data_IF_042313310494
#
_entry.id   IF_042313310494
#
_cell.length_a   1.000
_cell.length_b   1.000
_cell.length_c   1.000
_cell.angle_alpha   90.00
_cell.angle_beta   90.00
_cell.angle_gamma   90.00
#
_symmetry.space_group_name_H-M   'P 1'
#
loop_
_entity.id
_entity.type
_entity.pdbx_description
1 polymer ?
#
# COMPACT_ATOMS: atom_id res chain seq x y z
N UNK A 1 -28.91 -7.63 8.92
CA UNK A 1 -27.90 -8.49 8.19
C UNK A 1 -26.36 -8.86 7.94
N UNK A 2 -25.68 -9.65 9.06
CA UNK A 2 -24.18 -9.51 8.97
C UNK A 2 -24.42 -10.46 7.60
N UNK A 3 -23.43 -10.09 6.97
CA UNK A 3 -22.93 -11.04 5.74
C UNK A 3 -21.43 -11.88 6.06
N UNK A 4 -21.53 -13.19 5.57
CA UNK A 4 -20.18 -13.78 5.82
C UNK A 4 -18.97 -13.01 5.81
N UNK A 5 -18.22 -12.52 7.23
CA UNK A 5 -17.23 -12.03 7.48
C UNK A 5 -15.47 -13.13 6.32
N UNK A 6 -15.84 -13.35 5.19
CA UNK A 6 -14.88 -13.98 4.35
C UNK A 6 -13.27 -12.77 4.74
N UNK A 7 -12.85 -13.32 6.15
CA UNK A 7 -11.49 -12.76 6.51
C UNK A 7 -10.56 -13.78 5.69
N UNK A 8 -10.32 -12.89 4.32
CA UNK A 8 -9.03 -13.36 3.79
C UNK A 8 -7.64 -13.38 4.64
N UNK A 9 -7.08 -14.41 5.32
CA UNK A 9 -5.95 -14.17 5.79
C UNK A 9 -4.41 -14.63 5.00
N UNK A 10 -4.30 -12.84 4.36
CA UNK A 10 -2.98 -12.92 3.65
C UNK A 10 -1.85 -12.87 4.38
N UNK A 11 -1.14 -13.60 4.60
CA UNK A 11 0.67 -13.16 5.07
C UNK A 11 1.77 -13.59 4.70
N UNK A 12 2.20 -13.09 3.61
CA UNK A 12 3.25 -14.01 3.04
C UNK A 12 4.17 -12.97 3.05
N UNK A 13 5.39 -13.68 4.24
CA UNK A 13 7.16 -13.08 3.80
C UNK A 13 7.47 -13.33 2.50
N UNK A 14 7.36 -11.95 1.92
CA UNK A 14 8.15 -12.15 0.61
C UNK A 14 9.42 -13.02 0.29
N UNK A 15 9.79 -13.80 -0.02
CA UNK A 15 11.35 -14.75 -0.24
C UNK A 15 12.46 -13.84 -0.58
N UNK A 16 13.56 -14.31 -0.11
CA UNK A 16 14.80 -13.77 -0.50
C UNK A 16 15.07 -12.93 -1.82
N UNK A 17 14.81 -14.45 -3.16
CA UNK A 17 14.78 -14.06 -4.30
C UNK A 17 14.12 -13.11 -4.68
N UNK A 18 12.81 -12.78 -4.27
CA UNK A 18 11.43 -11.93 -4.95
C UNK A 18 11.59 -10.15 -4.60
N UNK A 19 12.77 -10.48 -3.06
CA UNK A 19 12.47 -8.84 -2.74
C UNK A 19 13.35 -8.10 -3.57
N UNK A 20 14.74 -8.67 -4.57
CA UNK A 20 15.17 -8.00 -5.43
C UNK A 20 14.58 -7.28 -6.62
N UNK A 21 13.30 -8.01 -6.86
CA UNK A 21 12.73 -7.55 -7.81
C UNK A 21 11.66 -6.14 -7.54
N UNK A 22 12.42 -5.15 -8.05
CA UNK A 22 11.76 -3.97 -7.53
C UNK A 22 10.07 -4.15 -8.44
N UNK A 23 10.44 -4.11 -9.39
CA UNK A 23 8.15 -4.85 -10.00
C UNK A 23 7.62 -5.45 -8.95
N UNK A 24 7.81 -6.70 -8.17
CA UNK A 24 7.49 -7.79 -7.40
C UNK A 24 6.85 -7.06 -5.94
N UNK A 25 7.85 -6.32 -5.18
CA UNK A 25 8.59 -5.36 -4.00
C UNK A 25 6.89 -4.47 -3.96
N UNK A 26 6.98 -3.43 -5.30
CA UNK A 26 5.90 -2.24 -5.89
C UNK A 26 4.36 -2.86 -5.76
N UNK A 27 4.13 -3.74 -6.25
CA UNK A 27 2.64 -4.26 -6.17
C UNK A 27 2.51 -4.92 -5.21
N UNK A 28 3.57 -5.65 -4.76
CA UNK A 28 3.10 -6.62 -3.03
C UNK A 28 3.08 -5.07 -2.21
N UNK A 29 3.59 -3.83 -1.82
CA UNK A 29 3.41 -2.90 -1.06
C UNK A 29 2.16 -2.16 -1.31
N UNK A 30 1.81 -1.66 -2.50
CA UNK A 30 0.51 -1.52 -3.12
C UNK A 30 -0.92 -2.45 -2.98
N UNK A 31 -0.56 -2.99 -3.39
CA UNK A 31 -1.66 -4.07 -3.04
C UNK A 31 -1.91 -4.44 -1.48
N UNK A 32 -1.03 -4.09 -0.31
CA UNK A 32 -1.34 -4.63 0.87
C UNK A 32 -2.02 -3.03 1.65
N UNK A 33 -1.00 -1.74 0.44
CA UNK A 33 -1.53 -0.73 1.18
C UNK A 33 -3.38 -0.09 1.05
N UNK A 34 -3.66 -0.25 -0.43
CA UNK A 34 -4.94 -0.44 -0.79
C UNK A 34 -5.74 -1.77 -0.57
N UNK A 35 -5.52 -2.50 0.26
CA UNK A 35 -6.20 -3.82 0.21
C UNK A 35 -7.63 -3.62 0.38
N UNK A 36 -7.95 -2.71 1.49
CA UNK A 36 -9.45 -2.24 1.79
C UNK A 36 -9.96 -1.81 0.44
N UNK A 37 -9.97 -0.80 -0.35
CA UNK A 37 -10.35 -0.67 -1.19
C UNK A 37 -10.90 -1.62 -2.57
N UNK A 38 -9.24 -2.35 -2.47
CA UNK A 38 -9.42 -3.37 -3.90
C UNK A 38 -10.05 -4.25 -3.55
N UNK A 39 -10.40 -4.55 -2.16
CA UNK A 39 -10.98 -6.01 -2.12
C UNK A 39 -12.46 -5.58 -1.92
N UNK A 40 -13.04 -3.98 -1.42
CA UNK A 40 -14.58 -3.77 -1.79
C UNK A 40 -14.35 -3.67 -3.23
N UNK A 41 -13.86 -3.21 -3.92
CA UNK A 41 -14.20 -3.16 -5.61
C UNK A 41 -14.61 -4.67 -5.73
N UNK A 42 -13.35 -5.60 -5.27
CA UNK A 42 -13.78 -7.29 -6.00
C UNK A 42 -15.39 -7.57 -5.30
N UNK A 43 -15.04 -7.63 -4.35
CA UNK A 43 -16.37 -8.17 -3.41
C UNK A 43 -17.61 -7.69 -3.81
N UNK A 44 -17.32 -6.32 -4.74
CA UNK A 44 -18.62 -5.49 -5.23
C UNK A 44 -19.51 -6.41 -6.51
N UNK A 45 -17.75 -6.73 -7.49
CA UNK A 45 -17.87 -7.53 -8.42
C UNK A 45 -18.35 -8.97 -8.37
N UNK A 46 -17.75 -9.66 -7.54
CA UNK A 46 -17.93 -10.97 -6.92
C UNK A 46 -19.62 -11.20 -6.08
N UNK A 47 -20.73 -11.58 -7.05
CA UNK A 47 -21.67 -11.73 -6.84
C UNK A 47 -21.69 -13.45 -6.57
N UNK A 48 -22.97 -13.85 -5.74
CA UNK A 48 -23.38 -15.41 -5.82
C UNK A 48 -23.11 -15.99 -7.42
N UNK A 49 -23.66 -15.58 -8.37
CA UNK A 49 -23.38 -16.09 -9.32
C UNK A 49 -22.39 -16.12 -10.60
N UNK A 50 -21.36 -15.41 -9.80
CA UNK A 50 -19.73 -15.27 -10.53
C UNK A 50 -18.64 -15.76 -9.12
N UNK A 51 -19.14 -15.78 -7.96
CA UNK A 51 -17.62 -16.06 -7.15
C UNK A 51 -17.09 -17.58 -7.06
N UNK A 52 -17.11 -18.25 -8.17
CA UNK A 52 -16.86 -19.49 -8.51
C UNK A 52 -15.37 -18.88 -9.47
N UNK A 53 -15.49 -17.77 -10.19
CA UNK A 53 -14.43 -17.20 -11.31
C UNK A 53 -13.55 -16.63 -10.22
N UNK A 54 -13.19 -17.08 -8.64
CA UNK A 54 -12.15 -16.25 -7.98
C UNK A 54 -11.98 -17.58 -6.92
N UNK A 55 -11.94 -18.78 -7.61
CA UNK A 55 -12.05 -19.98 -6.76
C UNK A 55 -10.99 -20.56 -5.45
N UNK A 56 -9.84 -19.68 -5.94
CA UNK A 56 -8.34 -20.22 -5.71
C UNK A 56 -7.38 -18.47 -5.32
N UNK A 57 -6.53 -18.96 -4.62
CA UNK A 57 -5.61 -18.17 -4.24
C UNK A 57 -5.01 -17.23 -5.15
N UNK A 58 -4.48 -17.87 -5.92
CA UNK A 58 -4.01 -17.33 -7.25
C UNK A 58 -4.67 -16.42 -8.35
N UNK A 59 -6.61 -16.80 -8.39
CA UNK A 59 -6.83 -16.05 -9.22
C UNK A 59 -7.54 -14.66 -8.22
N UNK A 60 -7.66 -14.77 -7.52
CA UNK A 60 -7.72 -13.68 -6.53
C UNK A 60 -6.40 -12.76 -6.20
N UNK A 61 -5.40 -13.28 -6.28
CA UNK A 61 -3.85 -12.37 -7.12
C UNK A 61 -3.91 -11.49 -7.65
N UNK A 62 -4.53 -12.55 -8.78
CA UNK A 62 -4.55 -11.88 -10.38
C UNK A 62 -5.56 -10.88 -10.17
N UNK A 63 -6.72 -10.99 -9.66
CA UNK A 63 -7.89 -9.67 -9.36
C UNK A 63 -7.15 -8.42 -8.94
N UNK A 64 -6.54 -8.90 -7.70
CA UNK A 64 -6.32 -7.15 -6.78
C UNK A 64 -4.97 -7.03 -7.85
N UNK A 65 -4.44 -7.60 -8.32
CA UNK A 65 -3.20 -6.83 -9.31
C UNK A 65 -4.27 -6.26 -10.26
N UNK A 66 -4.94 -6.78 -10.78
CA UNK A 66 -5.56 -6.16 -12.15
C UNK A 66 -6.59 -4.51 -11.42
N UNK A 67 -7.18 -4.73 -10.86
CA UNK A 67 -8.06 -3.67 -10.65
C UNK A 67 -6.78 -3.07 -9.47
N UNK A 68 -5.97 -2.80 -9.28
CA UNK A 68 -4.74 -2.02 -8.62
C UNK A 68 -4.44 -1.29 -9.94
N UNK A 69 -3.54 -1.62 -10.71
CA UNK A 69 -3.58 -0.83 -12.30
C UNK A 69 -4.42 -0.72 -12.55
N UNK A 70 -5.61 -0.76 -13.29
CA UNK A 70 -6.46 -0.58 -13.71
C UNK A 70 -7.15 0.90 -13.23
N UNK A 71 -7.57 0.90 -11.79
CA UNK A 71 -7.86 1.58 -11.09
C UNK A 71 -6.95 2.66 -10.70
N UNK A 72 -5.28 2.76 -10.11
CA UNK A 72 -4.71 3.73 -9.72
C UNK A 72 -4.00 4.28 -10.48
N UNK A 73 -2.99 3.01 -11.63
CA UNK A 73 -1.98 3.14 -12.50
C UNK A 73 -2.71 4.02 -14.05
N UNK A 74 -3.80 3.59 -13.72
CA UNK A 74 -5.01 3.80 -15.49
C UNK A 74 -4.10 2.90 -16.41
N UNK A 75 -3.68 2.08 -16.37
CA UNK A 75 -3.50 1.13 -17.23
C UNK A 75 -4.73 0.54 -17.91
N UNK A 76 -4.21 0.33 -19.29
CA UNK A 76 -5.32 -0.31 -20.15
C UNK A 76 -5.79 -1.36 -19.93
N UNK A 77 -7.08 -2.02 -19.33
CA UNK A 77 -7.73 -3.27 -19.19
C UNK A 77 -7.36 -4.43 -19.95
N UNK A 78 -7.60 -4.01 -21.28
CA UNK A 78 -7.26 -4.93 -22.31
C UNK A 78 -5.69 -5.60 -22.24
N UNK A 79 -5.03 -4.62 -22.14
CA UNK A 79 -3.23 -5.29 -22.05
C UNK A 79 -2.80 -5.76 -20.69
N UNK A 80 -3.83 -5.78 -19.43
CA UNK A 80 -3.73 -5.63 -18.27
C UNK A 80 -4.34 -7.69 -17.98
N UNK A 81 -5.62 -7.69 -18.89
CA UNK A 81 -6.14 -8.91 -18.96
C UNK A 81 -5.14 -10.25 -19.50
N UNK A 82 -4.63 -9.52 -20.88
CA UNK A 82 -3.76 -10.18 -21.43
C UNK A 82 -2.47 -10.62 -20.56
N UNK A 83 -1.34 -9.58 -20.16
CA UNK A 83 -0.69 -9.93 -19.33
C UNK A 83 -1.14 -10.82 -18.06
N UNK A 84 -1.89 -10.82 -17.23
CA UNK A 84 -2.87 -11.85 -16.20
C UNK A 84 -2.66 -12.97 -16.76
N UNK A 85 -2.93 -13.35 -18.44
CA UNK A 85 -4.05 -14.54 -19.06
C UNK A 85 -4.97 -14.97 -18.37
N UNK A 86 -5.87 -13.67 -18.11
CA UNK A 86 -7.14 -14.21 -17.89
C UNK A 86 -8.32 -15.02 -18.41
N UNK A 87 -8.95 -15.49 -18.18
CA UNK A 87 -10.04 -16.28 -19.07
C UNK A 87 -11.00 -15.20 -19.56
N UNK A 88 -11.65 -15.24 -20.56
CA UNK A 88 -13.01 -14.30 -21.36
C UNK A 88 -14.22 -14.18 -20.20
N UNK A 89 -14.02 -15.17 -19.27
CA UNK A 89 -14.70 -14.79 -18.26
C UNK A 89 -14.44 -13.82 -17.02
N UNK A 90 -13.35 -14.45 -17.04
CA UNK A 90 -12.82 -13.46 -15.70
C UNK A 90 -12.91 -12.13 -15.91
N UNK A 91 -12.06 -12.24 -17.58
CA UNK A 91 -11.83 -10.67 -17.86
C UNK A 91 -13.70 -9.75 -17.93
N UNK A 92 -14.68 -10.57 -18.42
CA UNK A 92 -16.10 -9.42 -17.78
C UNK A 92 -16.14 -9.05 -16.45
N UNK A 93 -15.28 -9.71 -15.67
CA UNK A 93 -15.47 -8.82 -13.76
C UNK A 93 -15.11 -7.62 -13.95
N UNK A 94 -13.69 -7.25 -14.57
CA UNK A 94 -12.96 -6.21 -15.03
C UNK A 94 -13.67 -5.00 -15.72
N UNK A 95 -14.55 -5.58 -16.58
CA UNK A 95 -15.65 -4.18 -17.51
C UNK A 95 -15.87 -3.55 -16.62
N UNK A 96 -15.95 -2.29 -17.45
CA UNK A 96 -15.97 -1.04 -16.59
C UNK A 96 -15.53 -0.79 -15.48
N UNK A 97 -14.72 -1.56 -14.89
CA UNK A 97 -13.49 -1.06 -13.56
C UNK A 97 -13.46 0.39 -13.80
N UNK A 98 -12.62 0.50 -14.91
CA UNK A 98 -12.24 2.08 -14.71
C UNK A 98 -13.24 3.19 -14.82
N UNK A 99 -14.97 3.05 -14.79
CA UNK A 99 -15.58 4.09 -14.58
C UNK A 99 -15.56 4.18 -13.36
N UNK A 100 -15.44 3.01 -12.04
CA UNK A 100 -15.93 2.69 -11.04
C UNK A 100 -15.45 4.12 -10.26
N UNK A 101 -16.71 4.76 -9.59
CA UNK A 101 -16.66 5.93 -8.47
C UNK A 101 -16.88 5.84 -6.87
N UNK A 102 -15.87 6.05 -6.53
CA UNK A 102 -15.67 6.19 -5.47
C UNK A 102 -16.95 6.84 -4.19
N UNK A 103 -17.27 8.49 -4.94
CA UNK A 103 -18.46 8.89 -4.48
C UNK A 103 -19.78 8.19 -4.52
N UNK A 104 -19.94 7.32 -5.67
CA UNK A 104 -21.15 6.13 -5.94
C UNK A 104 -20.83 5.25 -4.93
N UNK A 105 -19.76 4.75 -4.31
CA UNK A 105 -19.59 3.60 -3.38
C UNK A 105 -19.57 3.61 -2.57
N UNK A 106 -19.24 5.31 -1.57
CA UNK A 106 -19.56 5.91 -0.47
C UNK A 106 -20.90 6.20 -0.08
N UNK A 107 -22.15 6.42 -1.04
CA UNK A 107 -23.35 6.54 -1.03
C UNK A 107 -23.85 5.76 0.10
N UNK A 108 -24.24 6.08 0.94
CA UNK A 108 -25.15 5.87 2.11
C UNK A 108 -24.33 4.97 2.83
N UNK A 109 -22.87 5.18 3.30
CA UNK A 109 -22.13 4.36 3.65
C UNK A 109 -22.25 5.38 5.17
N UNK A 110 -22.37 4.24 6.76
CA UNK A 110 -21.86 4.69 7.20
C UNK A 110 -20.80 5.72 7.69
N UNK A 111 -20.13 5.98 8.90
CA UNK A 111 -18.90 6.64 9.04
C UNK A 111 -17.61 5.71 9.05
N UNK A 112 -18.06 4.99 9.90
CA UNK A 112 -16.98 3.80 9.88
C UNK A 112 -16.94 2.75 8.59
N UNK A 113 -17.67 3.07 7.97
CA UNK A 113 -17.33 2.42 6.48
C UNK A 113 -16.64 3.52 5.69
N UNK A 114 -17.58 4.83 5.67
CA UNK A 114 -16.77 5.47 5.04
C UNK A 114 -15.15 6.01 5.15
N UNK A 115 -14.68 5.90 6.38
CA UNK A 115 -13.28 6.47 7.20
C UNK A 115 -12.44 4.79 6.36
N UNK A 116 -13.29 3.69 6.71
CA UNK A 116 -12.31 2.45 6.07
C UNK A 116 -11.81 2.60 5.12
N UNK A 117 -12.58 3.20 4.24
CA UNK A 117 -12.86 2.91 2.61
C UNK A 117 -11.80 4.21 2.06
N UNK A 118 -12.28 5.11 3.06
CA UNK A 118 -11.29 6.77 2.11
C UNK A 118 -9.56 6.39 2.54
N UNK A 119 -9.13 5.96 3.74
CA UNK A 119 -7.91 5.72 4.62
C UNK A 119 -7.36 4.29 4.50
N UNK A 120 -8.63 3.79 3.65
CA UNK A 120 -8.11 1.94 3.48
C UNK A 120 -7.67 1.15 4.69
N UNK A 121 -8.28 1.47 5.91
CA UNK A 121 -8.05 1.26 7.33
C UNK A 121 -8.84 0.03 7.27
N UNK A 122 -8.74 -1.14 8.24
CA UNK A 122 -10.01 -1.85 8.70
C UNK A 122 -11.03 -1.30 9.52
N UNK A 123 -11.83 -1.64 9.21
CA UNK A 123 -12.96 -1.55 10.43
C UNK A 123 -12.99 -1.13 11.87
N UNK A 124 -12.14 -2.99 12.00
CA UNK A 124 -11.98 -3.30 13.49
C UNK A 124 -11.34 -2.51 14.25
N UNK A 125 -9.96 -1.65 13.21
CA UNK A 125 -9.23 -1.29 14.04
C UNK A 125 -9.52 0.11 14.18
N UNK A 126 -10.48 1.16 13.10
CA UNK A 126 -11.59 2.40 13.39
C UNK A 126 -12.09 2.09 14.68
N UNK A 127 -12.94 0.76 14.70
CA UNK A 127 -14.00 0.52 16.22
C UNK A 127 -12.88 1.02 16.64
N UNK A 128 -11.80 0.36 17.42
CA UNK A 128 -10.55 0.38 18.23
C UNK A 128 -9.93 1.46 18.77
N UNK A 129 -9.84 2.36 18.03
CA UNK A 129 -9.04 3.63 17.99
C UNK A 129 -10.13 4.90 18.06
N UNK A 130 -11.50 4.84 17.64
CA UNK A 130 -12.75 5.61 17.40
C UNK A 130 -12.63 6.01 18.95
N UNK A 131 -12.96 5.56 19.57
CA UNK A 131 -13.02 6.18 21.55
C UNK A 131 -12.17 6.68 21.76
N UNK A 132 -10.57 6.39 21.86
CA UNK A 132 -9.18 6.57 22.63
C UNK A 132 -8.90 7.82 21.44
N UNK A 133 -9.07 8.14 20.23
CA UNK A 133 -8.39 9.43 20.09
C UNK A 133 -9.53 9.97 19.19
N UNK A 134 -10.48 9.83 18.70
CA UNK A 134 -11.66 10.27 17.87
C UNK A 134 -11.49 10.29 16.31
N UNK A 135 -12.74 10.91 15.18
CA UNK A 135 -12.52 10.69 14.41
C UNK A 135 -11.13 11.59 13.47
N UNK A 136 -11.20 12.98 14.21
CA UNK A 136 -9.69 14.22 13.50
C UNK A 136 -8.03 13.12 13.83
N UNK A 137 -7.93 13.00 14.78
CA UNK A 137 -6.76 12.04 14.81
C UNK A 137 -6.69 10.81 13.98
N UNK A 138 -7.59 10.22 14.06
CA UNK A 138 -7.52 9.00 12.61
C UNK A 138 -7.09 9.93 11.30
N UNK A 139 -8.06 10.52 11.24
CA UNK A 139 -7.53 11.43 9.41
C UNK A 139 -6.15 11.87 9.76
N UNK A 140 -5.86 12.56 10.54
CA UNK A 140 -4.81 13.04 10.70
C UNK A 140 -3.17 11.92 10.83
N UNK A 141 -3.40 10.85 11.09
CA UNK A 141 -2.18 9.89 11.37
C UNK A 141 -2.18 9.41 10.51
N UNK A 142 -3.26 8.77 9.34
CA UNK A 142 -3.50 7.75 8.27
C UNK A 142 -3.33 8.33 7.21
N UNK A 143 -3.95 9.34 6.88
CA UNK A 143 -4.06 10.35 5.83
C UNK A 143 -2.53 10.84 4.90
N UNK A 144 -1.33 10.61 5.55
CA UNK A 144 0.06 10.76 5.25
C UNK A 144 0.25 8.99 5.40
N UNK A 145 0.01 8.29 5.15
CA UNK A 145 0.01 6.78 5.24
C UNK A 145 0.04 6.30 4.27
N UNK A 146 -1.40 7.35 3.34
CA UNK A 146 -1.57 6.58 1.79
C UNK A 146 -1.05 6.96 1.09
N UNK A 147 0.11 8.64 0.87
CA UNK A 147 1.04 9.14 -0.04
C UNK A 147 2.25 8.62 0.35
N UNK A 148 2.82 7.34 0.64
CA UNK A 148 4.21 7.06 0.36
C UNK A 148 5.37 7.35 -1.36
N UNK A 149 4.31 7.44 -2.31
CA UNK A 149 4.85 7.69 -3.25
C UNK A 149 5.61 9.49 -3.41
N UNK A 150 5.04 10.20 -2.26
CA UNK A 150 5.66 11.50 -2.12
C UNK A 150 6.82 11.43 -1.07
N UNK A 151 7.01 10.25 -0.27
CA UNK A 151 7.55 10.82 0.68
C UNK A 151 9.56 10.04 0.12
N UNK A 152 10.00 10.71 -0.14
CA UNK A 152 10.87 10.27 -0.87
C UNK A 152 12.51 10.46 0.39
N UNK A 153 11.71 10.29 1.37
CA UNK A 153 12.20 10.49 2.74
C UNK A 153 13.31 9.26 3.18
N UNK A 154 14.47 9.05 3.29
CA UNK A 154 15.21 7.41 3.82
C UNK A 154 15.34 8.26 4.79
N UNK A 155 15.23 7.44 5.81
CA UNK A 155 15.95 7.45 7.00
C UNK A 155 16.70 6.35 7.70
N UNK A 156 17.92 6.50 7.90
CA UNK A 156 18.79 5.74 8.54
C UNK A 156 19.39 6.24 9.69
N UNK A 157 19.85 5.23 10.47
CA UNK A 157 20.37 5.36 12.27
C UNK A 157 21.65 4.93 11.39
N UNK A 158 23.00 5.43 12.50
CA UNK A 158 23.98 5.05 12.66
C UNK A 158 24.32 4.26 13.63
N UNK A 159 24.95 2.86 13.38
CA UNK A 159 24.93 1.94 14.57
C UNK A 159 26.38 2.65 15.93
N UNK A 160 25.85 2.34 17.02
CA UNK A 160 26.71 2.26 18.09
C UNK A 160 28.14 1.38 18.60
N UNK A 161 27.83 0.34 17.71
CA UNK A 161 28.55 -1.05 18.12
C UNK A 161 30.04 -0.91 18.17
N UNK A 162 30.60 0.32 17.43
CA UNK A 162 32.31 0.72 17.54
C UNK A 162 32.67 1.66 18.49
N UNK A 163 33.61 1.96 18.82
CA UNK A 163 34.33 2.72 19.67
C UNK A 163 33.71 4.03 18.88
N UNK A 164 33.65 5.34 19.78
CA UNK A 164 32.84 6.67 19.56
C UNK A 164 34.39 7.27 17.93
N UNK A 165 35.72 6.43 18.19
CA UNK A 165 36.09 7.41 17.08
C UNK A 165 35.82 6.86 16.27
N UNK A 166 35.99 5.61 16.07
CA UNK A 166 35.69 4.48 15.04
C UNK A 166 34.22 4.98 14.07
N UNK A 167 33.00 5.10 15.07
CA UNK A 167 32.26 5.76 14.62
C UNK A 167 32.06 7.08 13.54
N UNK A 168 32.72 8.30 14.19
CA UNK A 168 32.79 9.41 13.79
C UNK A 168 33.14 9.41 12.31
N UNK A 169 34.29 8.68 11.91
CA UNK A 169 35.16 8.56 10.76
C UNK A 169 33.82 7.96 9.89
N UNK A 170 32.82 6.81 10.05
CA UNK A 170 32.25 6.10 9.27
C UNK A 170 31.00 7.39 9.38
N UNK A 171 30.45 7.78 10.05
CA UNK A 171 29.41 8.89 9.65
C UNK A 171 29.59 9.95 8.43
N UNK A 172 30.85 10.49 8.48
CA UNK A 172 31.52 11.56 7.87
C UNK A 172 31.70 10.99 6.73
N UNK A 173 32.29 9.76 6.51
CA UNK A 173 31.86 9.03 5.40
C UNK A 173 30.97 8.84 4.68
N UNK A 174 29.63 8.21 5.21
CA UNK A 174 28.77 8.29 4.75
C UNK A 174 28.10 9.35 4.24
N UNK A 175 28.29 10.57 5.56
CA UNK A 175 27.45 11.88 4.79
C UNK A 175 28.47 12.55 3.69
N UNK A 176 29.36 12.32 3.69
CA UNK A 176 30.44 12.37 2.31
C UNK A 176 29.84 12.17 1.15
N UNK A 177 30.18 10.53 1.33
CA UNK A 177 29.24 9.48 -0.02
C UNK A 177 27.68 10.14 -0.65
N UNK A 178 26.91 10.68 0.35
CA UNK A 178 25.84 11.56 0.00
C UNK A 178 25.95 12.90 -0.85
N UNK A 179 26.70 14.02 0.30
CA UNK A 179 26.92 14.88 -0.44
C UNK A 179 27.48 14.97 -1.63
N UNK A 180 28.24 14.10 -1.97
CA UNK A 180 29.08 13.57 -3.33
C UNK A 180 27.93 13.36 -4.87
N UNK A 181 26.87 12.75 -4.00
CA UNK A 181 25.79 12.23 -5.05
C UNK A 181 24.72 13.46 -4.88
N UNK A 182 24.90 14.31 -4.57
CA UNK A 182 24.19 15.44 -4.26
C UNK A 182 22.68 15.71 -3.43
N UNK A 183 22.57 13.92 -2.31
CA UNK A 183 21.85 13.94 -1.72
C UNK A 183 21.46 14.90 -0.31
N UNK A 184 20.51 15.70 -0.18
CA UNK A 184 20.20 16.48 1.04
C UNK A 184 19.90 15.40 1.92
N UNK A 185 21.04 15.63 3.46
CA UNK A 185 20.80 14.77 4.72
C UNK A 185 20.66 16.07 5.89
N UNK A 186 19.19 15.75 6.18
CA UNK A 186 19.27 16.68 7.77
C UNK A 186 19.42 15.22 8.92
N UNK A 187 19.96 15.93 9.84
CA UNK A 187 20.28 15.31 11.40
C UNK A 187 18.47 15.46 11.97
N UNK A 188 17.87 14.39 12.55
CA UNK A 188 17.21 14.27 13.31
C UNK A 188 17.15 15.40 14.78
N UNK A 189 16.55 16.18 15.35
CA UNK A 189 16.74 17.15 16.49
C UNK A 189 16.26 16.33 17.75
N UNK A 190 16.00 15.33 17.62
CA UNK A 190 15.44 14.75 18.90
C UNK A 190 16.90 13.32 18.81
N UNK A 191 16.74 12.59 17.86
CA UNK A 191 17.71 11.42 18.16
C UNK A 191 19.43 11.75 17.19
N UNK A 192 20.33 12.30 17.77
CA UNK A 192 21.71 12.93 17.51
C UNK A 192 22.00 11.60 16.64
N UNK A 193 21.65 10.35 16.56
CA UNK A 193 22.10 9.38 15.50
C UNK A 193 20.86 9.02 13.94
N UNK A 194 19.93 9.75 14.10
CA UNK A 194 19.22 9.28 12.88
C UNK A 194 19.30 10.83 11.83
N UNK A 195 18.92 10.30 10.60
CA UNK A 195 19.27 11.11 9.23
C UNK A 195 18.14 11.01 8.71
N UNK A 196 18.07 12.24 7.71
CA UNK A 196 16.99 11.90 6.76
C UNK A 196 17.58 12.48 5.82
N UNK A 197 17.48 11.65 4.67
CA UNK A 197 17.77 12.08 3.56
C UNK A 197 16.95 12.11 2.28
N UNK A 198 16.58 12.95 1.25
CA UNK A 198 16.16 13.54 0.46
C UNK A 198 16.42 12.74 -1.07
N UNK A 199 15.62 12.09 -1.26
CA UNK A 199 16.10 11.08 -2.56
C UNK A 199 15.50 11.83 -3.50
N UNK A 200 14.96 13.28 -3.63
CA UNK A 200 14.78 14.20 -5.07
C UNK A 200 15.67 14.85 -5.72
N UNK A 201 16.76 14.65 -5.01
CA UNK A 201 17.99 15.82 -5.58
C UNK A 201 18.91 14.86 -7.19
N UNK A 202 17.76 13.88 -7.33
CA UNK A 202 18.38 13.39 -8.53
C UNK A 202 17.37 13.42 -9.96
#
# INVERSE_FOLDING_TARGET
MVGPNIIFSFCPTISGSHRSNPQIVHYYYEIIRYWNKINYILKRRLNSTNKHLASGSSDIAKYLIAIYRIVWEKENTLKTVKELNLTKQQSKLLNNIEFFSWKQALKGKNEIERLSLELAIPSFLINKLLPIIGIKSIKENFEPLKNVEGNKTFTFRTNDLWSEESNKNSIDLILKDLDERHISVKQDIHFSRLFHANLKDK
#
